data_IF_436728536652
#
_entry.id   IF_436728536652
#
_cell.length_a   1.000
_cell.length_b   1.000
_cell.length_c   1.000
_cell.angle_alpha   90.00
_cell.angle_beta   90.00
_cell.angle_gamma   90.00
#
_symmetry.space_group_name_H-M   'P 1'
#
loop_
_entity.id
_entity.type
_entity.pdbx_description
1 polymer ?
#
# COMPACT_ATOMS: atom_id res chain seq x y z
N UNK A 1 -49.84 -30.25 22.43
CA UNK A 1 -51.55 -30.38 22.72
C UNK A 1 -52.46 -29.46 23.89
N UNK A 2 -51.48 -29.10 24.82
CA UNK A 2 -52.06 -28.62 26.20
C UNK A 2 -51.93 -26.76 25.67
N UNK A 3 -50.85 -26.40 25.13
CA UNK A 3 -50.94 -25.11 24.28
C UNK A 3 -51.73 -24.47 23.40
N UNK A 4 -52.22 -25.34 22.85
CA UNK A 4 -53.16 -25.38 21.54
C UNK A 4 -54.61 -24.81 22.30
N UNK A 5 -54.62 -25.78 23.69
CA UNK A 5 -56.11 -25.48 24.39
C UNK A 5 -56.30 -24.70 25.34
N UNK A 6 -54.88 -24.01 25.52
CA UNK A 6 -54.90 -22.81 26.54
C UNK A 6 -55.42 -21.48 25.54
N UNK A 7 -54.62 -21.50 24.71
CA UNK A 7 -54.69 -20.47 23.12
C UNK A 7 -56.37 -20.26 22.64
N UNK A 8 -57.17 -21.75 22.72
CA UNK A 8 -58.45 -21.06 22.45
C UNK A 8 -59.42 -20.56 23.53
N UNK A 9 -59.01 -20.98 25.17
CA UNK A 9 -59.53 -20.65 26.07
C UNK A 9 -58.98 -19.23 26.84
N UNK A 10 -57.88 -18.41 26.20
CA UNK A 10 -57.99 -17.03 26.18
C UNK A 10 -58.04 -15.81 25.29
N UNK A 11 -58.49 -16.70 24.47
CA UNK A 11 -58.70 -15.66 23.15
C UNK A 11 -57.39 -14.80 22.39
N UNK A 12 -56.24 -15.10 23.23
CA UNK A 12 -54.67 -14.33 22.91
C UNK A 12 -54.34 -15.30 21.03
N UNK A 13 -54.64 -15.05 19.93
CA UNK A 13 -54.20 -15.70 18.83
C UNK A 13 -52.70 -15.05 18.68
N UNK A 14 -51.84 -15.91 18.88
CA UNK A 14 -50.67 -15.22 18.07
C UNK A 14 -50.83 -15.04 16.34
N UNK A 15 -50.66 -13.69 16.28
CA UNK A 15 -50.86 -12.92 15.16
C UNK A 15 -49.78 -13.19 14.52
N UNK A 16 -49.28 -13.77 12.91
CA UNK A 16 -48.23 -13.44 12.41
C UNK A 16 -48.31 -12.27 11.97
N UNK A 17 -47.07 -11.36 12.08
CA UNK A 17 -46.79 -10.05 11.92
C UNK A 17 -46.88 -9.93 10.70
N UNK A 18 -47.55 -8.76 9.95
CA UNK A 18 -47.86 -8.65 8.60
C UNK A 18 -46.31 -8.31 7.71
N UNK A 19 -46.91 -9.17 6.76
CA UNK A 19 -45.17 -9.17 5.71
C UNK A 19 -44.19 -7.96 5.63
N UNK A 20 -45.14 -6.75 5.43
CA UNK A 20 -44.49 -5.47 5.46
C UNK A 20 -43.70 -4.89 6.67
N UNK A 21 -43.88 -5.41 7.52
CA UNK A 21 -43.18 -5.38 8.92
C UNK A 21 -42.38 -6.48 9.13
N UNK A 22 -42.16 -7.02 8.68
CA UNK A 22 -40.80 -8.04 8.98
C UNK A 22 -39.74 -7.98 7.60
N UNK A 23 -40.48 -7.28 6.24
CA UNK A 23 -39.63 -6.56 5.40
C UNK A 23 -38.67 -5.62 5.97
N UNK A 24 -39.44 -4.39 6.73
CA UNK A 24 -38.66 -3.55 7.49
C UNK A 24 -37.91 -3.75 8.62
N UNK A 25 -38.02 -4.74 9.28
CA UNK A 25 -36.87 -5.72 10.43
C UNK A 25 -35.90 -6.20 9.31
N UNK A 26 -35.56 -6.65 8.42
CA UNK A 26 -34.96 -6.93 7.53
C UNK A 26 -33.98 -5.76 7.15
N UNK A 27 -35.01 -4.67 6.17
CA UNK A 27 -33.58 -3.74 6.02
C UNK A 27 -32.92 -2.88 7.02
N UNK A 28 -33.77 -2.52 7.87
CA UNK A 28 -33.29 -2.27 9.33
C UNK A 28 -31.99 -2.84 9.89
N UNK A 29 -31.79 -3.92 9.95
CA UNK A 29 -31.05 -4.66 10.42
C UNK A 29 -30.08 -5.08 9.60
N UNK A 30 -30.30 -4.83 8.19
CA UNK A 30 -29.32 -4.82 7.18
C UNK A 30 -28.45 -4.00 7.06
N UNK A 31 -29.25 -2.60 7.09
CA UNK A 31 -28.62 -1.35 7.18
C UNK A 31 -27.67 -1.09 8.07
N UNK A 32 -28.03 -1.34 9.38
CA UNK A 32 -27.05 -1.35 11.02
C UNK A 32 -25.94 -2.03 10.97
N UNK A 33 -26.16 -3.44 10.72
CA UNK A 33 -25.34 -4.13 10.43
C UNK A 33 -23.87 -3.19 9.30
N UNK A 34 -24.55 -2.53 8.16
CA UNK A 34 -24.01 -1.93 6.77
C UNK A 34 -22.93 -1.23 7.37
N UNK A 35 -23.93 -0.22 8.37
CA UNK A 35 -23.30 1.31 8.52
C UNK A 35 -22.36 1.27 9.79
N UNK A 36 -22.48 0.09 10.94
CA UNK A 36 -21.70 -0.28 11.83
C UNK A 36 -19.99 -1.13 10.83
N UNK A 37 -20.27 -1.85 9.97
CA UNK A 37 -19.14 -2.00 9.55
C UNK A 37 -18.53 -1.17 8.71
N UNK A 38 -18.88 -0.26 7.92
CA UNK A 38 -18.74 0.91 7.00
C UNK A 38 -18.05 1.73 8.00
N UNK A 39 -18.28 2.43 9.33
CA UNK A 39 -17.85 3.54 9.74
C UNK A 39 -16.84 2.96 10.85
N UNK A 40 -16.61 1.40 11.31
CA UNK A 40 -15.76 1.10 12.48
C UNK A 40 -14.53 0.64 12.26
N UNK A 41 -13.69 0.41 12.75
CA UNK A 41 -12.13 -0.60 12.78
C UNK A 41 -12.75 -1.68 12.76
N UNK A 42 -11.81 -2.44 12.53
CA UNK A 42 -11.84 -3.97 12.19
C UNK A 42 -11.97 -4.58 13.79
N UNK A 43 -11.34 -3.96 14.64
CA UNK A 43 -10.87 -4.54 16.00
C UNK A 43 -12.63 -4.06 16.53
N UNK A 44 -13.66 -3.23 16.40
CA UNK A 44 -14.23 -2.82 16.68
C UNK A 44 -16.11 -3.23 16.08
N UNK A 45 -15.60 -3.65 14.72
CA UNK A 45 -16.71 -3.99 14.27
C UNK A 45 -17.54 -5.22 14.63
N UNK A 46 -16.76 -6.67 15.22
CA UNK A 46 -17.09 -7.52 15.87
C UNK A 46 -17.77 -7.45 17.23
N UNK A 47 -17.74 -6.79 18.26
CA UNK A 47 -18.44 -6.92 19.14
C UNK A 47 -20.23 -6.25 19.08
N UNK A 48 -19.59 -4.96 18.34
CA UNK A 48 -20.95 -3.98 17.82
C UNK A 48 -21.99 -4.77 16.59
N UNK A 49 -21.21 -5.85 15.95
CA UNK A 49 -22.49 -6.32 15.25
C UNK A 49 -23.08 -7.71 16.18
N UNK A 50 -22.40 -8.26 17.01
CA UNK A 50 -23.15 -8.73 17.53
C UNK A 50 -23.89 -8.43 18.92
N UNK A 51 -23.37 -6.93 19.37
CA UNK A 51 -24.48 -6.09 19.42
C UNK A 51 -25.76 -6.32 19.35
N UNK A 52 -26.00 -5.86 18.14
CA UNK A 52 -26.96 -5.26 17.11
C UNK A 52 -28.33 -7.36 16.57
N UNK A 53 -27.46 -8.24 17.00
CA UNK A 53 -28.39 -9.42 17.21
C UNK A 53 -28.68 -9.67 18.33
N UNK A 54 -27.56 -9.31 19.06
CA UNK A 54 -28.45 -9.45 20.43
C UNK A 54 -29.79 -8.32 20.95
N UNK A 55 -29.40 -7.03 20.52
CA UNK A 55 -30.44 -6.19 20.77
C UNK A 55 -31.82 -6.82 19.85
N UNK A 56 -31.68 -6.87 18.57
CA UNK A 56 -32.74 -8.09 18.05
C UNK A 56 -33.70 -9.00 18.41
N UNK A 57 -33.06 -10.15 18.49
CA UNK A 57 -33.02 -11.14 19.90
C UNK A 57 -34.20 -10.60 21.18
N UNK A 58 -33.76 -9.50 21.27
CA UNK A 58 -34.09 -9.21 23.01
C UNK A 58 -35.00 -8.41 22.71
N UNK A 59 -35.78 -7.61 21.18
CA UNK A 59 -36.64 -6.55 21.21
C UNK A 59 -37.57 -7.62 20.65
N UNK A 60 -37.09 -8.59 19.60
CA UNK A 60 -38.25 -9.92 19.29
C UNK A 60 -39.01 -10.43 20.27
N UNK A 61 -38.14 -10.76 21.35
CA UNK A 61 -38.77 -11.91 22.77
C UNK A 61 -39.38 -10.44 22.88
N UNK A 62 -39.33 -9.32 23.35
CA UNK A 62 -40.58 -8.20 24.44
C UNK A 62 -41.76 -8.42 23.46
N UNK A 63 -41.45 -8.00 22.11
CA UNK A 63 -42.73 -7.81 21.60
C UNK A 63 -43.21 -9.07 21.58
N UNK A 64 -42.99 -10.67 21.59
CA UNK A 64 -43.25 -11.44 21.71
C UNK A 64 -44.58 -12.01 23.28
N UNK A 65 -43.66 -11.72 23.88
CA UNK A 65 -44.33 -11.40 25.30
C UNK A 65 -45.87 -10.17 26.08
N UNK A 66 -45.33 -9.40 25.36
CA UNK A 66 -46.26 -8.21 25.85
C UNK A 66 -47.17 -8.04 24.14
N UNK A 67 -47.02 -8.44 23.10
CA UNK A 67 -48.25 -8.25 22.18
C UNK A 67 -48.49 -9.42 21.49
N UNK A 68 -47.96 -10.87 21.97
CA UNK A 68 -48.22 -11.96 21.01
C UNK A 68 -47.73 -12.00 19.88
N UNK A 69 -46.83 -11.20 18.92
CA UNK A 69 -46.37 -10.97 17.90
C UNK A 69 -45.44 -11.81 17.55
N UNK A 70 -45.29 -12.72 16.72
CA UNK A 70 -44.26 -13.61 16.33
C UNK A 70 -43.94 -13.03 14.96
N UNK A 71 -42.62 -12.66 15.17
CA UNK A 71 -41.52 -11.81 14.32
C UNK A 71 -40.91 -13.35 13.69
N UNK A 72 -40.82 -13.26 12.41
CA UNK A 72 -40.16 -14.48 11.81
C UNK A 72 -38.66 -14.52 12.25
N UNK A 73 -37.60 -15.18 12.85
CA UNK A 73 -36.12 -14.89 13.11
C UNK A 73 -35.39 -15.24 12.35
N UNK A 74 -36.03 -16.52 11.37
CA UNK A 74 -35.12 -16.95 10.70
C UNK A 74 -34.39 -16.81 9.31
N UNK A 75 -35.30 -15.50 8.87
CA UNK A 75 -35.04 -14.38 7.44
C UNK A 75 -34.30 -13.43 8.12
N UNK A 76 -34.31 -13.15 8.76
CA UNK A 76 -33.04 -11.98 9.36
C UNK A 76 -31.61 -12.37 10.22
N UNK A 77 -31.51 -13.70 10.55
CA UNK A 77 -30.10 -14.13 10.72
C UNK A 77 -29.76 -14.67 8.99
N UNK A 78 -30.34 -15.32 8.35
CA UNK A 78 -29.61 -15.52 7.24
C UNK A 78 -29.40 -13.92 6.32
N UNK A 79 -30.43 -12.58 6.42
CA UNK A 79 -30.06 -11.75 5.91
C UNK A 79 -28.27 -10.88 6.23
N UNK A 80 -28.12 -10.71 7.70
CA UNK A 80 -26.89 -10.35 8.66
C UNK A 80 -26.11 -11.39 8.56
N UNK A 81 -25.83 -12.64 8.33
CA UNK A 81 -24.66 -13.59 8.05
C UNK A 81 -24.32 -13.27 6.36
N UNK A 82 -25.00 -13.46 5.69
CA UNK A 82 -25.00 -13.11 4.27
C UNK A 82 -24.60 -11.20 3.58
N UNK A 83 -24.87 -10.71 4.40
CA UNK A 83 -24.45 -8.80 4.69
C UNK A 83 -23.23 -9.32 5.06
N UNK A 84 -23.14 -9.58 6.26
CA UNK A 84 -21.66 -9.62 7.11
C UNK A 84 -20.36 -10.48 6.12
N UNK A 85 -20.66 -11.44 5.39
CA UNK A 85 -19.79 -12.07 4.97
C UNK A 85 -19.45 -11.24 3.53
N UNK A 86 -20.20 -10.79 2.82
CA UNK A 86 -19.77 -10.00 1.75
C UNK A 86 -19.67 -8.63 2.08
N UNK A 87 -19.54 -7.89 3.11
CA UNK A 87 -18.97 -7.31 3.68
C UNK A 87 -17.49 -7.40 4.24
N UNK A 88 -17.05 -8.59 4.91
CA UNK A 88 -15.78 -8.91 5.11
C UNK A 88 -15.13 -9.26 3.77
N UNK A 89 -15.22 -9.75 2.83
CA UNK A 89 -15.18 -10.07 1.62
C UNK A 89 -14.85 -8.73 1.04
N UNK A 90 -15.89 -7.97 0.90
CA UNK A 90 -15.13 -6.42 -0.10
C UNK A 90 -13.95 -5.58 0.68
N UNK A 91 -14.16 -5.85 2.21
CA UNK A 91 -12.86 -5.32 3.15
C UNK A 91 -11.57 -5.80 2.66
N UNK A 92 -11.90 -7.56 2.60
CA UNK A 92 -10.54 -7.72 2.57
C UNK A 92 -10.00 -7.82 0.94
N UNK A 93 -10.41 -7.72 -0.12
CA UNK A 93 -10.13 -7.79 -1.09
C UNK A 93 -9.53 -6.19 -1.53
N UNK A 94 -10.12 -5.05 -0.48
CA UNK A 94 -9.72 -3.43 -0.47
C UNK A 94 -8.74 -3.52 0.04
N UNK A 95 -8.28 -4.01 1.19
CA UNK A 95 -7.11 -4.14 2.25
C UNK A 95 -5.97 -4.54 1.07
N UNK A 96 -6.05 -5.63 0.18
CA UNK A 96 -5.29 -6.28 -0.31
C UNK A 96 -4.48 -5.42 -1.09
N UNK A 97 -5.70 -4.29 -2.03
CA UNK A 97 -5.34 -3.55 -3.11
C UNK A 97 -4.51 -2.25 -2.29
N UNK A 98 -4.94 -1.65 -1.12
CA UNK A 98 -4.10 -0.78 -0.69
C UNK A 98 -2.94 -1.57 -0.65
N UNK A 99 -2.82 -2.57 0.55
CA UNK A 99 -1.20 -3.29 0.52
C UNK A 99 -0.34 -2.83 -0.88
N UNK A 100 -0.97 -3.18 -1.49
CA UNK A 100 -0.44 -3.64 -3.40
C UNK A 100 0.66 -2.56 -3.56
N UNK A 101 -0.57 -1.23 -3.57
CA UNK A 101 -0.91 -0.16 -3.63
C UNK A 101 0.69 0.74 -3.04
N UNK A 102 0.26 0.78 -1.45
CA UNK A 102 1.70 1.14 -1.15
C UNK A 102 2.90 0.21 -1.48
N UNK A 103 2.93 -1.11 -1.79
CA UNK A 103 4.40 -1.30 -1.33
C UNK A 103 4.59 -0.80 -2.85
N UNK A 104 3.92 -0.93 -4.29
CA UNK A 104 4.34 -0.41 -5.20
C UNK A 104 4.59 1.00 -5.35
N UNK A 105 4.05 2.05 -4.74
CA UNK A 105 4.64 3.41 -4.39
C UNK A 105 5.81 3.11 -3.83
N UNK A 106 5.63 2.58 -2.80
CA UNK A 106 7.00 2.74 -2.12
C UNK A 106 8.63 1.88 -2.71
N UNK A 107 8.03 1.24 -3.67
CA UNK A 107 8.91 0.00 -4.98
C UNK A 107 9.61 1.71 -5.56
N UNK A 108 8.69 2.88 -6.46
CA UNK A 108 9.02 3.25 -6.78
C UNK A 108 9.79 4.72 -6.19
N UNK A 109 9.58 4.53 -5.33
CA UNK A 109 10.37 5.85 -4.11
C UNK A 109 11.44 5.17 -3.78
N UNK A 110 11.75 4.38 -3.70
CA UNK A 110 12.50 3.20 -2.90
C UNK A 110 13.40 1.98 -3.65
N UNK A 111 14.41 1.40 -3.36
CA UNK A 111 15.00 0.36 -4.21
C UNK A 111 14.27 -0.89 -3.94
N UNK A 112 13.97 -1.74 -4.42
CA UNK A 112 13.12 -3.04 -4.12
C UNK A 112 13.85 -4.13 -2.53
N UNK A 113 15.48 -3.39 -2.48
CA UNK A 113 15.72 -3.89 -1.48
C UNK A 113 15.78 -3.50 -0.30
N UNK A 114 15.26 -2.19 -0.33
CA UNK A 114 15.21 -1.29 1.18
C UNK A 114 14.00 -1.64 1.56
N UNK A 115 12.73 -2.07 0.24
CA UNK A 115 11.57 -2.46 0.99
C UNK A 115 11.49 -3.60 1.53
N UNK A 116 12.37 -4.57 1.35
CA UNK A 116 12.04 -5.96 1.48
C UNK A 116 12.93 -5.78 2.79
N UNK A 117 13.70 -4.92 3.11
CA UNK A 117 14.67 -4.52 4.21
C UNK A 117 14.08 -4.23 5.82
N UNK A 118 12.74 -3.03 5.41
CA UNK A 118 11.85 -2.60 5.78
C UNK A 118 10.71 -3.43 6.38
N UNK A 119 10.37 -4.26 5.60
CA UNK A 119 9.12 -5.36 5.77
C UNK A 119 9.57 -6.51 6.93
N UNK A 120 11.24 -6.48 6.44
CA UNK A 120 12.06 -7.58 7.70
C UNK A 120 12.11 -7.06 9.24
N UNK A 121 12.62 -5.72 9.08
CA UNK A 121 12.93 -5.02 10.10
C UNK A 121 12.17 -3.69 10.12
N UNK A 122 10.59 -3.62 10.81
CA UNK A 122 9.80 -2.49 10.86
C UNK A 122 9.92 -1.42 11.99
N UNK A 123 11.54 -2.08 12.73
CA UNK A 123 11.75 -1.14 13.59
C UNK A 123 12.86 -0.29 13.30
N UNK A 124 13.03 0.60 12.11
CA UNK A 124 14.40 1.41 11.88
C UNK A 124 14.16 2.54 12.65
N UNK A 125 14.93 2.68 13.81
CA UNK A 125 14.89 3.75 14.48
C UNK A 125 16.05 4.62 14.10
N UNK A 126 15.39 5.95 14.16
CA UNK A 126 16.22 7.10 14.19
C UNK A 126 17.85 6.86 14.58
N UNK A 127 19.35 6.85 13.94
CA UNK A 127 20.44 6.63 13.89
C UNK A 127 20.87 6.04 12.45
N UNK A 128 22.57 5.86 12.72
CA UNK A 128 22.83 4.97 11.76
C UNK A 128 23.96 3.97 12.43
N UNK A 129 24.48 2.73 11.42
CA UNK A 129 25.29 2.02 11.52
C UNK A 129 26.73 2.59 10.78
N UNK A 130 27.69 2.25 11.61
CA UNK A 130 29.06 3.03 10.66
C UNK A 130 29.52 1.24 10.07
N UNK A 131 29.43 1.46 8.58
CA UNK A 131 29.41 0.61 7.46
C UNK A 131 30.79 1.10 6.67
N UNK A 132 32.01 0.32 6.65
CA UNK A 132 32.44 0.31 5.04
C UNK A 132 31.33 0.17 3.47
N UNK A 133 31.51 1.23 2.77
CA UNK A 133 31.22 0.95 2.03
C UNK A 133 31.14 1.61 0.53
N UNK A 134 30.76 1.86 -0.68
CA UNK A 134 31.46 2.49 -1.91
C UNK A 134 30.58 3.40 -2.55
N UNK A 135 30.28 4.94 -2.44
CA UNK A 135 29.81 5.75 -3.18
C UNK A 135 30.20 5.52 -4.54
N UNK A 136 29.04 5.36 -5.31
CA UNK A 136 29.07 6.05 -6.89
C UNK A 136 28.22 7.46 -7.27
N UNK A 137 28.92 8.15 -7.32
CA UNK A 137 27.99 9.52 -7.81
C UNK A 137 28.68 9.56 -9.38
N UNK A 138 27.74 10.11 -9.86
CA UNK A 138 28.13 10.62 -11.75
C UNK A 138 26.63 11.60 -11.76
N UNK A 139 27.43 12.71 -13.07
CA UNK A 139 26.54 14.06 -13.29
C UNK A 139 26.59 14.17 -14.52
N UNK A 140 25.77 14.49 -15.36
CA UNK A 140 25.97 14.84 -17.00
C UNK A 140 27.15 16.17 -17.27
N UNK A 141 28.31 15.51 -18.23
CA UNK A 141 29.35 17.34 -18.52
C UNK A 141 28.27 17.97 -18.99
N UNK A 142 28.72 19.26 -19.32
CA UNK A 142 27.37 20.39 -19.85
C UNK A 142 26.55 20.12 -19.09
N UNK A 143 25.64 19.38 -18.68
CA UNK A 143 24.17 19.60 -18.39
C UNK A 143 23.18 21.16 -18.16
N UNK A 144 23.81 22.03 -17.65
CA UNK A 144 23.54 23.66 -17.25
C UNK A 144 23.17 24.24 -18.49
N UNK A 145 24.27 24.13 -19.35
CA UNK A 145 24.19 24.62 -21.15
C UNK A 145 23.38 24.24 -21.73
N UNK A 146 23.04 22.73 -21.55
CA UNK A 146 21.60 21.76 -22.21
C UNK A 146 20.38 22.21 -21.86
N UNK A 147 20.35 22.14 -20.12
CA UNK A 147 19.12 22.74 -19.74
C UNK A 147 18.75 23.93 -20.19
N UNK A 148 19.71 24.87 -20.26
CA UNK A 148 19.36 26.53 -20.65
C UNK A 148 18.68 26.74 -22.11
N UNK A 149 19.19 25.56 -23.21
CA UNK A 149 18.43 25.54 -24.22
C UNK A 149 17.58 24.43 -25.17
N UNK A 150 17.24 23.88 -23.80
CA UNK A 150 15.75 23.40 -23.85
C UNK A 150 14.60 23.76 -22.74
N UNK A 151 13.33 23.39 -24.04
CA UNK A 151 12.49 24.03 -23.00
C UNK A 151 12.07 22.71 -21.84
N UNK A 152 11.27 23.03 -20.79
CA UNK A 152 10.72 22.03 -19.81
C UNK A 152 10.72 20.91 -20.05
N UNK A 153 9.56 20.87 -21.18
CA UNK A 153 8.57 20.10 -21.97
C UNK A 153 9.59 18.64 -22.34
N UNK A 154 10.63 18.79 -23.23
CA UNK A 154 11.69 17.94 -23.61
C UNK A 154 12.42 17.62 -22.87
N UNK A 155 13.43 18.95 -22.31
CA UNK A 155 14.64 18.17 -20.97
C UNK A 155 14.02 17.39 -20.19
N UNK A 156 12.45 17.51 -19.40
CA UNK A 156 12.44 16.42 -18.25
C UNK A 156 12.05 14.83 -18.73
N UNK A 157 11.18 14.65 -20.22
CA UNK A 157 11.37 13.04 -20.97
C UNK A 157 12.58 12.77 -21.08
N UNK A 158 13.19 13.71 -21.81
CA UNK A 158 14.79 13.78 -22.13
C UNK A 158 15.93 13.06 -20.93
N UNK A 159 16.09 13.77 -19.47
CA UNK A 159 16.57 13.53 -18.55
C UNK A 159 16.25 12.32 -18.31
N UNK A 160 14.94 12.07 -17.93
CA UNK A 160 14.13 10.50 -17.44
C UNK A 160 14.54 9.64 -18.24
N UNK A 161 14.37 9.43 -19.47
CA UNK A 161 15.34 8.59 -20.31
C UNK A 161 16.93 8.31 -19.77
N UNK A 162 17.36 9.01 -19.84
CA UNK A 162 18.91 8.95 -19.21
C UNK A 162 19.37 8.41 -17.84
N UNK A 163 18.54 9.14 -16.74
CA UNK A 163 18.56 8.30 -15.27
C UNK A 163 17.83 7.49 -15.52
N UNK A 164 16.64 6.80 -15.90
CA UNK A 164 16.56 5.32 -16.49
C UNK A 164 17.25 4.32 -16.61
N UNK A 165 18.07 4.92 -17.69
CA UNK A 165 19.06 3.96 -18.26
C UNK A 165 20.40 3.44 -17.51
N UNK A 166 20.55 4.58 -16.79
CA UNK A 166 21.80 4.53 -16.14
C UNK A 166 21.46 3.97 -14.94
N UNK A 167 20.63 4.34 -14.19
CA UNK A 167 19.95 3.69 -13.07
C UNK A 167 19.77 2.17 -13.21
N UNK A 168 19.19 1.57 -13.62
CA UNK A 168 19.24 0.51 -14.60
C UNK A 168 20.24 -0.63 -13.89
N UNK A 169 21.18 0.04 -14.65
CA UNK A 169 22.69 -0.90 -15.04
C UNK A 169 23.14 -0.47 -13.27
N UNK A 170 22.99 0.58 -12.64
CA UNK A 170 23.29 0.86 -11.09
C UNK A 170 22.67 -0.20 -10.49
N UNK A 171 21.32 -0.92 -10.39
CA UNK A 171 20.56 -1.43 -9.28
C UNK A 171 21.06 -3.07 -10.05
N UNK A 172 21.10 -3.20 -11.28
CA UNK A 172 21.23 -4.50 -11.64
C UNK A 172 22.94 -5.20 -11.04
N UNK A 173 23.74 -4.41 -10.52
CA UNK A 173 24.53 -4.48 -9.70
C UNK A 173 24.45 -4.45 -8.24
N UNK A 174 22.85 -4.23 -7.74
CA UNK A 174 22.36 -4.41 -6.23
C UNK A 174 22.98 -3.62 -5.53
N UNK A 175 23.04 -2.61 -6.11
CA UNK A 175 23.01 -0.76 -5.67
C UNK A 175 22.30 -0.67 -5.10
N UNK A 176 22.14 0.36 -3.76
CA UNK A 176 21.18 1.20 -3.22
C UNK A 176 21.21 2.42 -3.89
N UNK A 177 20.18 2.90 -4.26
CA UNK A 177 19.96 4.14 -5.31
C UNK A 177 19.35 5.37 -3.60
N UNK A 178 20.44 6.50 -3.58
CA UNK A 178 20.21 7.39 -2.47
C UNK A 178 18.94 8.28 -2.67
N UNK A 179 19.91 9.04 -4.35
CA UNK A 179 18.85 10.26 -4.42
C UNK A 179 19.61 10.49 -5.80
N UNK A 180 18.56 11.18 -6.40
CA UNK A 180 18.60 12.14 -7.89
C UNK A 180 19.12 13.65 -7.16
N UNK A 181 19.83 13.94 -7.34
CA UNK A 181 20.28 15.45 -7.53
C UNK A 181 20.57 16.20 -9.07
N UNK A 182 19.25 17.03 -9.71
CA UNK A 182 19.17 17.56 -11.03
C UNK A 182 19.48 16.73 -12.20
N UNK A 183 20.70 16.36 -12.51
CA UNK A 183 21.33 15.26 -13.83
C UNK A 183 21.98 14.36 -12.64
N UNK A 184 22.35 14.35 -11.99
CA UNK A 184 23.34 13.77 -10.88
C UNK A 184 22.37 12.75 -10.33
N UNK A 185 23.17 11.15 -10.60
CA UNK A 185 22.46 10.31 -9.67
C UNK A 185 24.01 9.60 -8.54
N UNK A 186 23.00 9.58 -7.11
CA UNK A 186 23.90 9.15 -6.09
C UNK A 186 23.53 7.64 -5.79
N UNK A 187 24.18 6.89 -5.85
CA UNK A 187 24.15 5.30 -5.60
C UNK A 187 24.84 4.86 -4.01
N UNK A 188 24.70 4.04 -3.78
CA UNK A 188 25.64 3.48 -2.55
C UNK A 188 25.53 1.63 -2.58
N UNK A 189 27.00 1.31 -2.20
CA UNK A 189 27.36 0.11 -2.67
C UNK A 189 27.35 -0.98 -1.17
N UNK A 190 26.68 -2.16 -0.81
CA UNK A 190 27.39 -2.31 0.51
C UNK A 190 25.94 -2.14 1.49
N UNK A 191 25.21 -1.61 0.71
CA UNK A 191 24.00 -1.10 2.31
C UNK A 191 22.75 -0.72 1.13
N UNK A 192 21.69 -1.07 2.22
CA UNK A 192 21.45 -2.11 3.15
C UNK A 192 22.03 -3.32 3.53
N UNK A 193 22.13 -4.09 2.42
CA UNK A 193 23.08 -5.70 2.33
C UNK A 193 24.29 -5.39 2.18
N UNK A 194 25.15 -6.24 3.07
CA UNK A 194 26.78 -6.18 2.86
C UNK A 194 26.84 -7.40 1.79
N UNK A 195 27.41 -7.10 0.80
CA UNK A 195 27.83 -7.95 -0.25
C UNK A 195 29.16 -8.10 -0.37
N UNK A 196 29.90 -7.45 0.39
CA UNK A 196 31.79 -7.69 0.64
C UNK A 196 32.86 -7.29 -0.52
N UNK A 197 31.80 -7.42 -1.53
CA UNK A 197 32.30 -7.30 -3.11
C UNK A 197 32.08 -5.49 -3.17
N UNK A 198 31.37 -4.77 -2.56
CA UNK A 198 31.16 -3.14 -2.67
C UNK A 198 31.53 -2.54 -3.72
N UNK A 199 32.89 -2.42 -3.77
CA UNK A 199 33.68 -2.03 -4.51
C UNK A 199 33.76 -2.25 -6.16
N UNK A 200 33.86 -3.61 -6.04
CA UNK A 200 33.74 -4.34 -7.15
C UNK A 200 32.57 -4.07 -7.94
N UNK A 201 31.80 -4.40 -7.55
CA UNK A 201 30.06 -3.61 -7.97
C UNK A 201 30.22 -2.70 -8.43
N UNK A 202 30.35 -1.43 -7.76
CA UNK A 202 30.27 -0.18 -7.82
C UNK A 202 31.41 0.18 -9.41
N UNK A 203 32.52 -0.32 -9.65
CA UNK A 203 33.03 -0.30 -10.46
C UNK A 203 32.54 -1.05 -11.92
N UNK A 204 31.81 -1.67 -11.74
CA UNK A 204 31.50 -2.73 -12.82
C UNK A 204 30.24 -2.51 -13.64
N UNK A 205 29.53 -1.26 -12.32
CA UNK A 205 28.43 -0.32 -12.79
C UNK A 205 28.81 0.94 -13.38
N UNK A 206 30.24 1.46 -13.08
CA UNK A 206 30.10 2.21 -13.80
C UNK A 206 30.73 2.25 -15.11
N UNK A 207 31.43 0.70 -15.54
CA UNK A 207 31.66 0.50 -16.20
C UNK A 207 30.44 -0.03 -17.72
N UNK A 208 30.08 -0.43 -16.68
CA UNK A 208 28.39 -0.34 -17.68
C UNK A 208 27.96 0.43 -18.02
N UNK A 209 27.62 1.74 -17.38
CA UNK A 209 27.18 2.99 -17.62
C UNK A 209 27.39 3.55 -18.48
N UNK A 210 29.08 3.45 -19.09
CA UNK A 210 29.99 4.06 -19.59
C UNK A 210 29.79 3.21 -21.26
N UNK A 211 29.03 1.69 -21.22
CA UNK A 211 28.78 0.93 -22.18
C UNK A 211 27.61 1.10 -22.71
N UNK A 212 26.89 1.58 -21.82
CA UNK A 212 25.21 1.69 -22.00
C UNK A 212 24.65 3.07 -23.05
N UNK A 213 25.44 4.16 -21.99
CA UNK A 213 24.74 5.36 -22.75
C UNK A 213 25.28 6.16 -24.42
N UNK A 214 26.34 5.03 -25.53
CA UNK A 214 25.94 5.22 -26.64
C UNK A 214 25.42 4.60 -27.48
N UNK A 215 24.67 3.55 -26.66
CA UNK A 215 23.83 2.92 -26.95
C UNK A 215 22.15 3.24 -26.96
N UNK A 216 21.54 4.75 -26.88
CA UNK A 216 21.07 5.82 -26.54
C UNK A 216 21.19 6.83 -27.46
N UNK A 217 22.17 7.26 -28.35
CA UNK A 217 22.70 7.88 -28.66
C UNK A 217 21.96 8.26 -30.09
N UNK A 218 21.55 7.00 -30.75
CA UNK A 218 21.52 7.08 -32.22
C UNK A 218 19.76 7.47 -32.30
N UNK A 219 19.04 6.70 -30.89
CA UNK A 219 17.02 7.41 -31.09
C UNK A 219 17.16 8.63 -30.44
N UNK A 220 18.60 9.16 -29.98
CA UNK A 220 18.30 10.70 -29.77
C UNK A 220 18.64 11.83 -31.08
N UNK A 221 19.60 11.25 -31.32
CA UNK A 221 20.28 11.85 -33.01
C UNK A 221 19.02 11.65 -34.00
N UNK A 222 17.96 11.06 -33.93
CA UNK A 222 17.15 11.01 -34.48
C UNK A 222 15.43 11.77 -34.03
N UNK A 223 15.44 12.21 -33.40
CA UNK A 223 14.66 13.10 -32.39
C UNK A 223 15.74 14.52 -32.24
N UNK A 224 16.46 14.58 -32.69
CA UNK A 224 17.21 15.89 -32.81
C UNK A 224 17.81 16.67 -31.16
N UNK A 225 18.02 15.35 -30.39
CA UNK A 225 18.47 15.84 -29.17
C UNK A 225 19.40 15.55 -29.19
N UNK A 226 20.50 16.09 -28.15
CA UNK A 226 21.95 16.08 -27.95
C UNK A 226 22.71 14.83 -27.54
N UNK A 227 23.81 14.81 -27.85
CA UNK A 227 24.47 13.56 -27.49
C UNK A 227 25.44 13.94 -26.08
N UNK A 228 24.97 13.02 -24.99
CA UNK A 228 25.75 13.33 -23.72
C UNK A 228 26.80 12.55 -23.77
N UNK A 229 27.64 13.03 -22.56
CA UNK A 229 28.59 12.59 -21.87
C UNK A 229 28.36 12.45 -20.55
N UNK A 230 29.05 11.29 -19.74
CA UNK A 230 29.21 11.19 -18.09
C UNK A 230 30.56 11.45 -17.62
N UNK A 231 30.19 11.97 -16.10
CA UNK A 231 31.59 11.97 -14.95
C UNK A 231 31.18 10.82 -14.55
N UNK A 232 31.92 9.72 -13.48
CA UNK A 232 31.91 9.22 -12.41
C UNK A 232 32.86 9.56 -11.47
N UNK A 233 32.64 9.71 -9.91
CA UNK A 233 33.55 9.60 -9.13
C UNK A 233 32.69 7.94 -7.85
N UNK A 234 34.18 7.23 -8.39
CA UNK A 234 33.63 6.04 -6.72
C UNK A 234 34.64 6.56 -5.22
N UNK A 235 33.97 6.26 -4.34
CA UNK A 235 34.87 6.81 -2.95
C UNK A 235 34.35 5.40 -2.45
N UNK A 236 35.57 4.93 -1.50
CA UNK A 236 35.13 3.82 -1.00
C UNK A 236 35.81 4.50 0.48
N UNK A 237 34.71 4.22 1.87
CA UNK A 237 35.44 4.67 3.03
C UNK A 237 34.25 4.30 4.30
N UNK A 238 34.58 4.58 5.46
CA UNK A 238 34.01 4.22 6.59
C UNK A 238 32.95 5.73 6.54
N UNK A 239 31.31 5.21 6.48
CA UNK A 239 30.18 6.46 6.52
C UNK A 239 29.31 5.48 7.63
N UNK A 240 28.47 6.27 8.06
CA UNK A 240 26.90 6.27 9.17
C UNK A 240 25.77 6.18 8.19
N UNK A 241 25.64 4.78 7.98
CA UNK A 241 24.62 4.41 7.07
C UNK A 241 23.07 4.22 7.95
N UNK A 242 22.15 5.21 7.70
CA UNK A 242 20.94 4.93 8.47
C UNK A 242 19.81 6.09 8.70
N UNK A 243 18.42 5.97 8.87
CA UNK A 243 18.06 7.65 8.75
C UNK A 243 18.59 8.51 9.21
N UNK A 244 18.45 9.56 8.81
CA UNK A 244 19.13 10.96 9.52
C UNK A 244 17.87 11.80 8.87
N UNK A 245 17.50 12.88 9.85
CA UNK A 245 16.10 13.67 9.25
C UNK A 245 15.98 14.76 10.58
N UNK A 246 15.67 15.73 10.36
CA UNK A 246 14.99 16.51 11.58
C UNK A 246 13.86 15.93 12.10
N UNK A 247 14.03 16.26 13.80
CA UNK A 247 12.58 15.49 14.84
C UNK A 247 11.17 16.74 14.53
N UNK A 248 11.60 17.03 13.41
CA UNK A 248 10.28 18.15 13.23
C UNK A 248 9.78 17.66 11.69
N UNK A 249 10.24 16.75 11.33
CA UNK A 249 9.52 16.56 9.65
C UNK A 249 9.94 14.67 9.91
#
# INVERSE_FOLDING_TARGET
HANVISEILLGEFVTLAPAWLNILAIAAAVLTVGLVSGLTSNKLNLPLSALTILAYTGASFWAFVSRGVWMDMSSVYVGMILCYGCMLFHKYLTEEKQKKLVKHIFQHYMTSVMVNELINNPDIKLGGEKRTATVFFSDIAGFTTISESMPPEELVPFLNEYLTAMTDVILDEEAYLDKYEGDAIMAVFGVPVDHGDHAIRACRAALGNRRALPGMWESWEERGLPKLDMRIGLNTGAMIVGNMGSQRR
#
